data_IF_535901476689
#
_entry.id   IF_535901476689
#
_cell.length_a   1.000
_cell.length_b   1.000
_cell.length_c   1.000
_cell.angle_alpha   90.00
_cell.angle_beta   90.00
_cell.angle_gamma   90.00
#
_symmetry.space_group_name_H-M   'P 1'
#
loop_
_entity.id
_entity.type
_entity.pdbx_description
1 polymer ?
#
# COMPACT_ATOMS: atom_id res chain seq x y z
N UNK A 1 8.76 2.83 -17.05
CA UNK A 1 9.17 1.48 -16.68
C UNK A 1 9.17 1.38 -14.99
N UNK A 2 9.13 0.02 -14.52
CA UNK A 2 9.10 -0.23 -13.20
C UNK A 2 10.54 -0.69 -13.26
N UNK A 3 11.68 -0.39 -12.09
CA UNK A 3 12.08 -0.62 -11.80
C UNK A 3 12.19 -2.23 -10.94
N UNK A 4 12.76 -3.50 -11.22
CA UNK A 4 13.36 -4.75 -10.57
C UNK A 4 14.18 -5.00 -9.84
N UNK A 5 13.97 -5.28 -8.28
CA UNK A 5 15.06 -5.10 -6.94
C UNK A 5 14.96 -6.85 -6.96
N UNK A 6 16.01 -7.33 -7.07
CA UNK A 6 16.48 -9.07 -6.31
C UNK A 6 16.75 -8.69 -5.07
N UNK A 7 15.72 -9.04 -3.98
CA UNK A 7 15.81 -9.37 -2.94
C UNK A 7 17.03 -10.31 -2.38
N UNK A 8 17.63 -10.15 -1.32
CA UNK A 8 19.20 -10.79 -1.13
C UNK A 8 19.23 -12.42 -1.11
N UNK A 9 17.64 -12.72 -0.66
CA UNK A 9 17.36 -14.44 -0.56
C UNK A 9 17.09 -14.83 -1.96
N UNK A 10 16.68 -14.28 -3.39
CA UNK A 10 16.42 -14.36 -4.60
C UNK A 10 17.75 -14.51 -4.99
N UNK A 11 18.62 -13.32 -4.90
CA UNK A 11 19.58 -13.60 -5.74
C UNK A 11 20.57 -14.74 -5.22
N UNK A 12 20.61 -15.39 -4.02
CA UNK A 12 21.39 -16.04 -3.13
C UNK A 12 20.74 -17.85 -4.03
N UNK A 13 19.50 -17.94 -3.79
CA UNK A 13 18.77 -18.95 -4.32
C UNK A 13 18.73 -18.90 -5.89
N UNK A 14 18.68 -18.01 -7.07
CA UNK A 14 19.46 -17.82 -8.53
C UNK A 14 21.05 -18.35 -8.29
N UNK A 15 21.69 -18.18 -7.56
CA UNK A 15 23.35 -18.83 -7.74
C UNK A 15 23.13 -19.83 -7.25
N UNK A 16 22.79 -20.23 -6.31
CA UNK A 16 22.81 -21.82 -6.01
C UNK A 16 21.71 -22.65 -6.85
N UNK A 17 21.13 -22.30 -7.35
CA UNK A 17 20.89 -23.48 -8.80
C UNK A 17 21.20 -23.07 -9.80
N UNK A 18 22.14 -22.14 -10.14
CA UNK A 18 22.73 -22.04 -10.90
C UNK A 18 23.86 -23.18 -11.12
N UNK A 19 24.44 -22.86 -9.75
CA UNK A 19 26.24 -23.72 -9.37
C UNK A 19 25.42 -25.00 -9.39
N UNK A 20 24.24 -25.55 -8.88
CA UNK A 20 23.80 -26.76 -8.50
C UNK A 20 23.82 -27.58 -9.64
N UNK A 21 22.94 -26.63 -11.06
CA UNK A 21 23.40 -27.36 -12.27
C UNK A 21 24.16 -27.45 -13.33
N UNK A 22 25.17 -26.48 -12.15
CA UNK A 22 26.74 -26.10 -13.62
C UNK A 22 27.34 -27.64 -13.17
N UNK A 23 27.06 -28.17 -12.18
CA UNK A 23 27.63 -29.67 -11.77
C UNK A 23 27.59 -30.52 -12.62
N UNK A 24 26.82 -30.98 -13.52
CA UNK A 24 26.39 -31.45 -14.17
C UNK A 24 25.54 -31.21 -15.81
N UNK A 25 25.83 -29.81 -15.73
CA UNK A 25 25.86 -29.61 -17.61
C UNK A 25 26.12 -27.92 -16.85
N UNK A 26 26.96 -27.19 -17.65
CA UNK A 26 26.80 -25.64 -17.35
C UNK A 26 26.21 -24.92 -18.58
N UNK A 27 26.14 -25.63 -19.60
CA UNK A 27 25.19 -25.15 -20.48
C UNK A 27 23.82 -24.64 -20.34
N UNK A 28 22.90 -26.04 -20.01
CA UNK A 28 21.89 -25.74 -19.22
C UNK A 28 21.97 -24.59 -18.08
N UNK A 29 22.76 -24.77 -16.92
CA UNK A 29 23.04 -23.75 -15.90
C UNK A 29 23.23 -22.18 -16.58
N UNK A 30 23.18 -22.10 -17.64
CA UNK A 30 23.89 -20.58 -18.64
C UNK A 30 22.17 -20.41 -19.17
N UNK A 31 21.53 -20.95 -19.96
CA UNK A 31 20.49 -20.72 -20.56
C UNK A 31 19.24 -20.57 -19.47
N UNK A 32 19.42 -21.52 -18.93
CA UNK A 32 18.51 -21.01 -17.22
C UNK A 32 18.77 -20.37 -16.65
N UNK A 33 19.59 -19.58 -16.46
CA UNK A 33 20.41 -18.13 -15.41
C UNK A 33 19.33 -17.07 -16.64
N UNK A 34 20.24 -17.39 -17.83
CA UNK A 34 19.60 -16.20 -19.16
C UNK A 34 18.01 -15.63 -19.14
N UNK A 35 17.40 -17.37 -19.23
CA UNK A 35 15.76 -17.13 -19.06
C UNK A 35 15.25 -16.23 -17.88
N UNK A 36 16.03 -16.68 -16.80
CA UNK A 36 15.33 -16.05 -15.43
C UNK A 36 15.80 -14.73 -15.98
N UNK A 37 16.84 -14.38 -16.05
CA UNK A 37 17.24 -12.55 -16.09
C UNK A 37 16.42 -12.18 -17.01
N UNK A 38 15.96 -12.47 -18.33
CA UNK A 38 15.55 -12.08 -19.46
C UNK A 38 13.69 -11.85 -18.81
N UNK A 39 13.28 -12.99 -18.34
CA UNK A 39 11.79 -13.05 -18.19
C UNK A 39 11.61 -12.17 -16.73
N UNK A 40 12.66 -12.02 -15.54
CA UNK A 40 12.19 -10.97 -14.57
C UNK A 40 13.01 -9.59 -15.23
N UNK A 41 13.43 -9.43 -16.27
CA UNK A 41 13.29 -7.49 -17.25
C UNK A 41 12.32 -7.63 -17.54
N UNK A 42 11.86 -8.80 -18.35
CA UNK A 42 10.10 -8.43 -18.66
C UNK A 42 8.97 -7.53 -18.09
N UNK A 43 9.21 -8.12 -16.40
CA UNK A 43 8.31 -7.96 -15.32
C UNK A 43 8.37 -6.39 -15.49
N UNK A 44 9.45 -5.64 -15.69
CA UNK A 44 9.54 -3.67 -15.42
C UNK A 44 8.77 -3.22 -16.55
N UNK A 45 8.42 -3.79 -17.78
CA UNK A 45 7.50 -3.46 -18.40
C UNK A 45 5.73 -4.03 -18.47
N UNK A 46 5.88 -5.16 -17.99
CA UNK A 46 4.65 -6.12 -17.79
C UNK A 46 4.78 -6.64 -16.34
N UNK A 47 4.04 -5.69 -15.59
CA UNK A 47 5.05 -6.39 -13.93
C UNK A 47 3.46 -7.30 -13.49
N UNK A 48 2.24 -7.28 -14.40
CA UNK A 48 1.27 -8.28 -13.98
C UNK A 48 1.25 -9.36 -14.48
N UNK A 49 2.10 -9.43 -15.30
CA UNK A 49 2.47 -10.56 -16.17
C UNK A 49 2.24 -11.79 -15.17
N UNK A 50 2.63 -12.42 -14.23
CA UNK A 50 2.62 -13.04 -13.35
C UNK A 50 0.95 -13.94 -12.88
N UNK A 51 0.65 -14.73 -12.42
CA UNK A 51 -0.64 -14.98 -12.17
C UNK A 51 -0.36 -14.69 -10.53
N UNK A 52 -1.83 -14.59 -9.81
CA UNK A 52 -1.82 -14.72 -8.25
C UNK A 52 -1.07 -15.44 -7.63
N UNK A 53 -0.13 -15.03 -7.00
CA UNK A 53 0.60 -16.26 -6.34
C UNK A 53 -0.50 -17.28 -5.28
N UNK A 54 0.45 -18.20 -4.42
CA UNK A 54 0.04 -18.95 -3.31
C UNK A 54 -0.04 -17.68 -1.69
N UNK A 55 1.17 -16.90 -1.62
CA UNK A 55 0.83 -16.15 -0.70
C UNK A 55 0.31 -14.81 -1.21
N UNK A 56 -0.98 -14.33 -0.44
CA UNK A 56 -1.45 -12.64 -0.40
C UNK A 56 -0.73 -11.74 -1.04
N UNK A 57 -0.63 -10.90 -2.07
CA UNK A 57 0.10 -9.60 -2.63
C UNK A 57 1.07 -10.17 -3.95
N UNK A 58 1.87 -11.44 -3.65
CA UNK A 58 2.57 -12.04 -4.25
C UNK A 58 2.05 -12.73 -5.38
N UNK A 59 2.92 -12.62 -6.50
CA UNK A 59 3.03 -12.78 -8.13
C UNK A 59 3.80 -14.40 -8.77
N UNK A 60 3.18 -14.65 -9.47
CA UNK A 60 4.24 -16.33 -9.81
C UNK A 60 4.11 -16.09 -11.29
N UNK A 61 5.64 -15.68 -11.66
CA UNK A 61 6.01 -16.02 -13.28
C UNK A 61 6.23 -17.39 -13.55
N UNK A 62 5.63 -18.59 -13.86
CA UNK A 62 6.28 -19.54 -14.66
C UNK A 62 7.41 -19.60 -15.55
N UNK A 63 8.57 -19.55 -15.59
CA UNK A 63 9.53 -19.39 -16.46
C UNK A 63 9.83 -20.73 -17.00
N UNK A 64 9.77 -21.86 -16.52
CA UNK A 64 10.42 -23.07 -17.06
C UNK A 64 9.30 -24.05 -16.03
N UNK A 65 9.20 -25.39 -16.49
CA UNK A 65 7.96 -26.11 -16.08
C UNK A 65 8.74 -26.13 -14.38
N UNK A 66 9.49 -26.55 -14.21
CA UNK A 66 10.39 -26.66 -12.80
C UNK A 66 10.42 -25.44 -11.90
N UNK A 67 10.66 -24.29 -12.55
CA UNK A 67 10.87 -23.25 -11.87
C UNK A 67 9.95 -21.64 -12.38
N UNK A 68 10.03 -21.50 -10.78
CA UNK A 68 8.68 -19.93 -10.89
C UNK A 68 9.81 -19.20 -10.11
N UNK A 69 9.62 -17.72 -10.97
CA UNK A 69 10.17 -16.65 -10.33
C UNK A 69 8.62 -15.78 -9.05
N UNK A 70 8.48 -15.67 -8.05
CA UNK A 70 8.15 -15.41 -6.83
C UNK A 70 8.25 -14.08 -6.77
N UNK A 71 7.64 -13.09 -7.27
CA UNK A 71 7.71 -11.17 -7.04
C UNK A 71 6.68 -10.70 -6.50
N UNK A 72 7.11 -9.26 -5.92
CA UNK A 72 5.87 -8.57 -5.78
C UNK A 72 5.97 -7.27 -6.44
N UNK A 73 4.77 -6.77 -6.56
CA UNK A 73 4.56 -5.34 -7.06
C UNK A 73 4.02 -4.36 -5.60
N UNK A 74 5.62 -3.46 -5.76
CA UNK A 74 5.86 -2.58 -4.74
C UNK A 74 4.60 -1.65 -5.23
N UNK A 75 3.77 -1.02 -4.13
CA UNK A 75 2.84 0.10 -4.29
C UNK A 75 2.98 1.39 -3.36
N UNK A 76 3.92 1.92 -3.66
CA UNK A 76 4.21 3.24 -2.55
C UNK A 76 2.69 3.65 -2.33
N UNK A 77 2.49 4.26 -1.03
CA UNK A 77 2.00 4.70 -0.22
C UNK A 77 1.57 6.26 -0.73
N UNK A 78 0.55 6.64 -0.74
CA UNK A 78 0.79 8.38 -1.14
C UNK A 78 -0.38 9.02 -0.36
N UNK A 79 0.32 9.49 0.83
CA UNK A 79 0.23 10.21 1.94
C UNK A 79 0.08 11.42 1.78
N UNK A 80 -1.29 12.32 1.72
CA UNK A 80 -1.89 13.56 2.28
C UNK A 80 -2.65 14.09 2.95
N UNK A 81 -2.91 15.78 3.34
CA UNK A 81 -4.02 15.91 4.23
C UNK A 81 -5.22 16.90 3.09
N UNK A 82 -6.70 16.65 3.41
CA UNK A 82 -7.31 17.04 2.79
C UNK A 82 -8.11 18.43 4.00
N UNK A 83 -9.06 19.13 4.15
CA UNK A 83 -9.44 20.06 4.63
C UNK A 83 -11.19 19.46 4.64
N UNK A 84 -11.87 19.25 5.65
CA UNK A 84 -12.93 19.35 5.98
C UNK A 84 -13.86 20.37 7.22
N UNK A 85 -14.91 20.68 7.21
CA UNK A 85 -15.35 21.66 7.80
C UNK A 85 -16.14 20.90 9.02
N UNK A 86 -15.97 21.36 10.53
CA UNK A 86 -16.43 20.55 11.59
C UNK A 86 -16.89 21.95 12.70
N UNK A 87 -17.30 21.45 12.65
CA UNK A 87 -18.49 22.91 13.41
C UNK A 87 -18.64 24.10 13.03
N UNK A 88 -18.42 24.29 11.85
CA UNK A 88 -18.03 25.63 11.32
C UNK A 88 -16.64 25.81 11.09
N UNK A 89 -15.56 24.90 11.17
CA UNK A 89 -14.11 25.25 11.89
C UNK A 89 -13.77 24.53 10.69
N UNK A 90 -12.49 24.54 10.61
CA UNK A 90 -11.57 24.10 9.39
C UNK A 90 -10.48 22.38 10.07
N UNK A 91 -11.10 21.59 9.96
CA UNK A 91 -10.22 20.47 10.43
C UNK A 91 -9.56 19.57 9.37
N UNK A 92 -8.46 18.92 9.75
CA UNK A 92 -7.59 17.96 8.78
C UNK A 92 -8.04 17.03 8.73
N UNK A 93 -8.09 16.12 7.70
CA UNK A 93 -8.36 14.82 7.06
C UNK A 93 -7.08 14.28 6.92
N UNK A 94 -6.46 13.44 7.18
CA UNK A 94 -5.31 12.51 6.89
C UNK A 94 -5.61 11.46 5.77
N UNK A 95 -5.03 11.18 5.10
CA UNK A 95 -5.54 9.99 4.20
C UNK A 95 -3.88 9.56 3.94
N UNK A 96 -4.44 8.02 3.27
CA UNK A 96 -3.09 7.49 2.81
C UNK A 96 -4.02 6.54 1.74
N UNK A 97 -3.14 6.58 0.10
CA UNK A 97 -4.12 5.55 -0.40
C UNK A 97 -2.55 5.19 -1.15
N UNK A 98 -2.68 3.48 -1.57
CA UNK A 98 -2.00 3.23 -2.66
C UNK A 98 -1.45 3.50 -3.87
N UNK A 99 -0.95 3.00 -4.76
CA UNK A 99 -0.49 3.62 -6.30
C UNK A 99 -2.12 3.31 -6.78
N UNK A 100 -2.68 2.43 -6.75
CA UNK A 100 -4.24 1.64 -7.31
C UNK A 100 -5.06 3.00 -7.01
N UNK A 101 -4.85 3.90 -5.79
CA UNK A 101 -5.95 4.87 -5.11
C UNK A 101 -6.74 3.37 -4.17
N UNK A 102 -6.26 2.52 -3.82
CA UNK A 102 -7.16 1.51 -2.71
C UNK A 102 -6.77 2.52 -1.66
N UNK A 103 -7.82 2.52 -0.40
CA UNK A 103 -7.79 3.27 0.97
C UNK A 103 -6.91 2.32 1.80
N UNK A 104 -5.68 3.17 2.02
CA UNK A 104 -5.08 2.07 3.07
C UNK A 104 -5.37 2.24 4.59
N UNK A 105 -5.64 4.26 4.90
CA UNK A 105 -5.84 4.32 6.07
C UNK A 105 -6.32 5.94 6.04
N UNK A 106 -7.09 6.48 7.35
CA UNK A 106 -7.27 7.84 7.13
C UNK A 106 -7.38 8.19 9.12
N UNK A 107 -6.95 9.72 9.30
CA UNK A 107 -7.00 9.95 10.46
C UNK A 107 -7.31 11.15 10.41
N UNK A 108 -8.51 11.66 11.59
CA UNK A 108 -9.24 13.03 11.57
C UNK A 108 -8.74 13.83 13.13
N UNK A 109 -8.22 15.05 12.69
CA UNK A 109 -7.24 15.83 13.93
C UNK A 109 -7.76 17.38 13.33
N UNK A 110 -8.14 18.15 14.54
CA UNK A 110 -8.32 19.46 14.46
C UNK A 110 -7.03 20.30 14.56
N UNK A 111 -6.24 19.85 13.83
CA UNK A 111 -4.72 20.38 13.90
C UNK A 111 -3.84 20.03 12.73
N UNK A 112 -3.10 21.04 12.26
CA UNK A 112 -1.99 20.17 10.97
C UNK A 112 -0.75 20.55 11.46
N UNK A 113 -0.07 19.10 12.18
CA UNK A 113 1.24 19.52 12.62
C UNK A 113 2.05 17.87 12.81
N UNK A 114 3.08 17.63 13.13
CA UNK A 114 3.85 16.52 13.14
C UNK A 114 3.31 15.67 14.33
N UNK A 115 2.52 15.53 15.07
CA UNK A 115 1.87 15.09 15.93
C UNK A 115 0.48 14.64 15.87
N UNK A 116 0.39 15.21 14.91
CA UNK A 116 -1.29 14.60 13.94
C UNK A 116 -0.75 13.47 13.00
N UNK A 117 0.38 13.98 12.06
CA UNK A 117 0.93 12.86 11.49
C UNK A 117 1.66 12.04 12.39
N UNK A 118 2.20 11.85 12.72
CA UNK A 118 2.83 11.16 13.79
C UNK A 118 2.16 9.79 14.57
N UNK A 119 0.51 10.26 14.83
CA UNK A 119 -0.40 9.50 15.32
C UNK A 119 -1.05 8.95 14.38
N UNK A 120 -1.32 9.44 12.78
CA UNK A 120 -1.81 9.05 11.83
C UNK A 120 -0.55 7.83 11.16
N UNK A 121 0.37 8.06 11.10
CA UNK A 121 1.39 7.00 10.37
C UNK A 121 1.74 5.59 11.68
N UNK A 122 1.66 6.09 13.06
CA UNK A 122 1.59 5.17 14.06
C UNK A 122 0.67 4.41 13.99
N UNK A 123 -0.79 4.76 13.42
CA UNK A 123 -2.45 4.23 13.40
C UNK A 123 -1.93 3.12 12.36
N UNK A 124 -1.75 3.37 11.05
CA UNK A 124 -1.41 2.74 10.10
C UNK A 124 -0.41 1.54 10.39
N UNK A 125 1.11 1.98 10.74
CA UNK A 125 1.59 1.05 10.92
C UNK A 125 1.39 -0.40 11.98
N UNK A 126 0.43 0.24 13.05
CA UNK A 126 0.30 -0.62 14.28
C UNK A 126 -0.82 -1.62 13.59
N UNK A 127 -1.44 -1.28 12.25
CA UNK A 127 -2.86 -2.28 12.01
C UNK A 127 -2.28 -2.92 11.01
N UNK A 128 -1.36 -2.40 9.77
CA UNK A 128 -0.42 -3.30 9.24
C UNK A 128 0.27 -4.22 9.42
N UNK A 129 0.41 -5.55 8.41
CA UNK A 129 1.22 -6.51 8.41
C UNK A 129 2.86 -6.09 7.73
N UNK A 130 3.83 -6.18 8.83
CA UNK A 130 5.04 -5.82 8.06
C UNK A 130 5.42 -6.02 6.95
N UNK A 131 4.69 -6.94 6.07
CA UNK A 131 5.20 -7.14 4.72
C UNK A 131 4.40 -6.72 4.03
N UNK A 132 3.43 -5.71 4.45
CA UNK A 132 2.17 -4.42 3.85
C UNK A 132 2.59 -3.33 3.35
N UNK A 133 4.12 -2.77 4.36
CA UNK A 133 4.69 -1.77 4.54
C UNK A 133 5.13 -1.18 3.34
N UNK A 134 5.01 -0.53 2.24
CA UNK A 134 5.76 -0.14 0.70
C UNK A 134 7.29 0.22 1.59
N UNK A 135 7.83 -0.08 0.61
CA UNK A 135 9.32 0.43 0.84
C UNK A 135 9.57 2.15 0.31
N UNK A 136 8.72 2.59 -0.13
CA UNK A 136 8.31 4.01 -0.34
C UNK A 136 6.77 4.74 0.52
N UNK A 137 7.22 5.57 0.84
CA UNK A 137 5.99 6.87 1.03
C UNK A 137 6.01 7.72 0.66
N UNK A 138 5.23 8.40 -0.49
CA UNK A 138 4.97 9.72 -0.92
C UNK A 138 4.36 10.16 -0.50
N UNK A 139 4.71 11.78 0.37
CA UNK A 139 3.65 12.76 0.56
C UNK A 139 4.25 13.95 -0.31
N UNK A 140 3.18 14.65 0.32
CA UNK A 140 3.57 16.75 -0.47
C UNK A 140 4.57 17.07 0.67
N UNK A 141 4.99 18.54 0.13
CA UNK A 141 6.11 19.16 0.79
C UNK A 141 6.29 19.32 2.18
N UNK A 142 5.23 19.40 2.41
CA UNK A 142 5.13 19.23 4.37
C UNK A 142 6.11 18.62 5.00
N UNK A 143 6.56 19.60 6.02
CA UNK A 143 7.84 18.54 6.87
C UNK A 143 7.05 18.07 8.46
N UNK A 144 5.71 18.02 8.40
CA UNK A 144 5.07 17.06 9.39
C UNK A 144 5.42 15.56 8.95
N UNK A 145 5.64 15.28 7.71
CA UNK A 145 5.63 13.74 7.55
C UNK A 145 6.96 13.03 7.87
N UNK A 146 8.25 14.05 7.53
CA UNK A 146 9.56 13.65 7.69
C UNK A 146 10.00 13.48 8.90
N UNK A 147 9.47 14.79 9.78
CA UNK A 147 9.60 14.00 11.38
C UNK A 147 9.05 13.30 11.89
N UNK A 148 7.75 12.82 11.84
CA UNK A 148 6.61 11.66 12.25
C UNK A 148 7.47 10.33 11.50
N UNK A 149 8.23 10.12 10.58
CA UNK A 149 8.58 9.43 10.28
C UNK A 149 9.87 9.13 10.83
N UNK A 150 10.79 10.08 10.75
CA UNK A 150 12.26 9.95 11.37
C UNK A 150 12.14 9.35 12.87
N UNK A 151 11.05 10.05 13.53
CA UNK A 151 10.79 9.87 14.79
C UNK A 151 10.33 8.22 15.05
N UNK A 152 9.11 7.38 14.18
CA UNK A 152 8.60 6.37 14.16
C UNK A 152 9.83 5.44 13.77
N UNK A 153 10.72 5.90 13.24
CA UNK A 153 11.98 4.77 12.70
C UNK A 153 12.67 4.69 13.85
N UNK A 154 13.32 5.76 14.61
CA UNK A 154 14.10 5.84 15.52
C UNK A 154 13.34 4.62 16.88
N UNK A 155 12.20 5.13 17.10
CA UNK A 155 10.88 4.25 17.96
C UNK A 155 11.44 2.71 17.49
N UNK A 156 11.81 2.02 16.24
CA UNK A 156 11.71 0.81 15.75
C UNK A 156 10.40 0.23 15.30
N UNK A 157 9.12 1.25 15.08
CA UNK A 157 8.37 1.16 14.82
C UNK A 157 8.00 1.27 13.15
N UNK A 158 8.31 2.23 12.52
CA UNK A 158 8.92 1.69 10.85
C UNK A 158 9.56 1.21 10.41
N UNK A 159 10.12 0.10 9.71
CA UNK A 159 11.11 -0.51 9.04
C UNK A 159 11.73 0.63 8.35
N UNK A 160 13.33 0.26 8.82
CA UNK A 160 14.61 1.34 8.36
C UNK A 160 14.33 1.79 6.89
N UNK A 161 14.21 0.85 6.06
CA UNK A 161 14.16 0.78 4.88
C UNK A 161 13.01 1.36 3.86
N UNK A 162 12.32 2.08 4.91
CA UNK A 162 10.81 2.43 4.14
C UNK A 162 11.91 4.02 4.06
N UNK A 163 11.54 4.60 3.16
CA UNK A 163 12.22 5.57 1.71
C UNK A 163 10.69 6.94 2.00
N UNK A 164 11.26 7.76 2.35
CA UNK A 164 10.21 9.17 2.47
C UNK A 164 10.59 9.92 0.85
N UNK A 165 9.35 10.24 0.05
CA UNK A 165 9.46 10.93 -1.36
C UNK A 165 8.80 11.84 -0.88
N UNK A 166 9.12 12.78 -1.60
CA UNK A 166 8.61 14.36 -1.39
C UNK A 166 8.46 14.68 -3.29
N UNK A 167 7.69 13.95 -4.07
CA UNK A 167 7.61 14.60 -5.28
C UNK A 167 6.43 14.85 -5.84
N UNK A 168 6.13 16.02 -5.81
CA UNK A 168 5.04 16.74 -6.55
C UNK A 168 3.89 16.04 -7.37
N UNK A 169 4.44 15.18 -9.07
CA UNK A 169 3.58 14.51 -9.45
C UNK A 169 3.37 12.82 -9.10
N UNK A 170 3.92 12.59 -7.83
CA UNK A 170 3.03 11.33 -7.26
C UNK A 170 1.89 11.41 -6.81
N UNK A 171 1.59 13.02 -6.35
CA UNK A 171 0.34 13.07 -5.50
C UNK A 171 -0.64 12.81 -6.07
N UNK A 172 -0.80 13.35 -7.87
CA UNK A 172 -2.14 12.92 -8.60
C UNK A 172 -3.03 11.69 -8.25
N UNK A 173 -2.29 10.42 -7.51
CA UNK A 173 -3.54 9.45 -7.38
C UNK A 173 -4.26 10.05 -5.93
N UNK A 174 -3.23 10.66 -4.86
CA UNK A 174 -4.66 10.45 -3.26
C UNK A 174 -5.27 12.22 -3.93
N UNK A 175 -4.90 13.06 -4.58
CA UNK A 175 -5.94 14.47 -5.05
C UNK A 175 -6.84 13.55 -6.03
N UNK A 176 -6.54 13.44 -6.65
CA UNK A 176 -7.99 12.43 -7.43
C UNK A 176 -8.92 11.87 -6.50
N UNK A 177 -8.32 10.81 -5.51
CA UNK A 177 -8.93 10.40 -4.76
C UNK A 177 -9.49 11.59 -3.47
N UNK A 178 -9.21 12.30 -2.99
CA UNK A 178 -9.87 13.66 -2.11
C UNK A 178 -10.76 14.48 -3.24
N UNK A 179 -10.49 15.03 -3.95
CA UNK A 179 -11.95 14.87 -5.07
C UNK A 179 -13.09 14.31 -4.95
N UNK A 180 -12.74 12.81 -5.15
CA UNK A 180 -14.20 11.88 -5.38
C UNK A 180 -14.44 12.07 -3.35
N UNK A 181 -13.96 12.19 -2.75
CA UNK A 181 -14.09 11.97 -1.30
C UNK A 181 -15.21 13.32 -0.85
N UNK A 182 -14.55 14.48 -1.41
CA UNK A 182 -15.34 15.83 -1.19
C UNK A 182 -16.44 16.21 -1.79
N UNK A 183 -16.79 15.55 -3.05
CA UNK A 183 -18.12 15.28 -3.72
C UNK A 183 -18.97 14.48 -2.57
N UNK A 184 -18.78 13.72 -1.66
CA UNK A 184 -19.76 12.58 -0.77
C UNK A 184 -19.59 13.81 0.53
N UNK A 185 -18.44 14.47 1.00
CA UNK A 185 -18.23 14.80 2.14
C UNK A 185 -19.52 16.82 2.13
N UNK A 186 -19.40 16.82 0.79
CA UNK A 186 -19.97 18.50 0.63
C UNK A 186 -21.44 18.01 0.59
N UNK A 187 -21.93 17.34 0.30
CA UNK A 187 -23.35 16.82 0.16
C UNK A 187 -24.15 16.39 1.48
N UNK A 188 -23.40 16.44 2.46
CA UNK A 188 -23.64 16.24 4.08
C UNK A 188 -24.22 17.31 4.75
N UNK A 189 -23.41 18.27 4.06
CA UNK A 189 -23.61 19.78 4.83
C UNK A 189 -22.85 20.41 6.04
N UNK A 190 -21.56 19.61 6.04
CA UNK A 190 -20.72 19.35 6.73
C UNK A 190 -21.43 18.78 8.66
N UNK A 191 -20.26 18.81 9.06
CA UNK A 191 -20.50 18.28 10.56
C UNK A 191 -20.57 19.11 11.38
N UNK A 192 -21.34 18.77 13.02
CA UNK A 192 -21.59 19.28 13.90
C UNK A 192 -20.31 19.18 15.25
N UNK A 193 -19.78 17.48 15.13
CA UNK A 193 -18.74 17.42 16.01
C UNK A 193 -17.99 16.36 15.33
N UNK A 194 -16.74 16.56 16.04
CA UNK A 194 -15.29 16.09 15.89
C UNK A 194 -15.85 14.28 15.67
N UNK A 195 -16.58 13.67 16.86
CA UNK A 195 -17.19 12.46 17.34
C UNK A 195 -17.70 11.81 15.93
N UNK A 196 -18.81 12.85 15.47
CA UNK A 196 -19.71 12.64 14.46
C UNK A 196 -19.08 12.68 12.81
N UNK A 197 -18.17 13.44 13.10
CA UNK A 197 -17.50 13.58 11.19
C UNK A 197 -16.66 12.46 11.35
N UNK A 198 -15.82 12.19 12.42
CA UNK A 198 -15.19 10.96 12.49
C UNK A 198 -15.84 9.46 12.16
N UNK A 199 -16.99 9.38 12.89
CA UNK A 199 -17.80 8.23 12.35
C UNK A 199 -18.68 8.13 11.04
N UNK A 200 -18.89 9.04 10.74
CA UNK A 200 -19.31 9.45 9.40
C UNK A 200 -18.52 9.16 8.27
N UNK A 201 -17.18 9.89 8.70
CA UNK A 201 -16.13 9.94 7.32
C UNK A 201 -15.74 8.14 7.28
N UNK A 202 -15.76 7.54 8.50
CA UNK A 202 -15.29 6.05 8.77
C UNK A 202 -16.10 5.13 7.90
N UNK A 203 -17.60 5.58 7.84
CA UNK A 203 -18.53 4.84 7.26
C UNK A 203 -18.08 4.94 5.58
N UNK A 204 -17.97 6.43 5.19
CA UNK A 204 -17.48 6.55 3.85
C UNK A 204 -16.72 6.13 3.15
N UNK A 205 -15.68 6.15 3.71
CA UNK A 205 -14.45 5.05 3.70
C UNK A 205 -14.52 4.18 3.40
N UNK A 206 -14.96 3.42 4.18
CA UNK A 206 -15.21 1.80 4.00
C UNK A 206 -16.42 1.76 2.83
N UNK A 207 -17.18 2.35 2.67
CA UNK A 207 -18.27 2.11 1.53
C UNK A 207 -17.23 2.83 0.52
N UNK A 208 -16.43 3.33 0.31
CA UNK A 208 -15.61 3.47 -1.36
C UNK A 208 -14.34 2.42 -1.18
N UNK A 209 -14.31 1.83 0.32
CA UNK A 209 -13.44 0.60 -0.21
C UNK A 209 -14.09 -0.65 -0.91
N UNK A 210 -15.09 -0.36 0.07
CA UNK A 210 -15.63 -1.90 -0.66
C UNK A 210 -15.86 -1.63 -2.04
N UNK A 211 -17.15 -0.45 -2.62
CA UNK A 211 -16.94 -0.16 -4.33
C UNK A 211 -15.11 -0.48 -4.93
N UNK A 212 -14.21 -0.16 -4.35
CA UNK A 212 -12.74 -0.65 -5.17
C UNK A 212 -12.42 -1.80 -4.78
N UNK A 213 -12.98 -2.78 -4.65
CA UNK A 213 -13.10 -4.14 -4.31
C UNK A 213 -12.16 -4.93 -3.67
N UNK A 214 -11.69 -3.53 -2.29
CA UNK A 214 -11.31 -4.07 -1.48
C UNK A 214 -11.26 -4.92 -0.63
N UNK A 215 -12.76 -5.60 -0.29
CA UNK A 215 -12.99 -6.89 -0.13
C UNK A 215 -13.77 -7.51 -0.92
N UNK A 216 -13.32 -7.88 -2.30
CA UNK A 216 -13.42 -8.95 -3.01
C UNK A 216 -13.03 -10.14 -2.61
N UNK A 217 -12.35 -10.57 -1.62
CA UNK A 217 -11.83 -11.78 -0.79
C UNK A 217 -12.93 -12.18 -0.38
N UNK A 218 -13.98 -11.51 0.42
CA UNK A 218 -15.02 -11.57 1.75
C UNK A 218 -16.34 -12.14 0.50
N UNK A 219 -16.54 -11.91 -0.64
CA UNK A 219 -17.89 -11.82 -1.33
C UNK A 219 -18.00 -12.77 -1.99
N UNK A 220 -17.24 -14.36 -2.25
CA UNK A 220 -17.26 -15.71 -2.55
C UNK A 220 -18.51 -16.15 -1.87
N UNK A 221 -19.59 -15.76 -2.00
CA UNK A 221 -20.79 -16.72 -1.82
C UNK A 221 -21.22 -17.10 -0.41
N UNK A 222 -20.03 -16.38 0.55
CA UNK A 222 -20.27 -16.71 1.89
C UNK A 222 -21.11 -15.47 2.67
N UNK A 223 -22.47 -15.27 3.73
CA UNK A 223 -22.69 -14.84 4.25
C UNK A 223 -22.13 -14.40 5.22
N UNK A 224 -21.27 -15.04 6.04
CA UNK A 224 -20.70 -15.07 6.93
C UNK A 224 -19.65 -13.97 6.99
N UNK A 225 -18.82 -14.21 5.69
CA UNK A 225 -17.79 -13.48 5.15
C UNK A 225 -18.36 -11.99 5.33
N UNK A 226 -19.21 -11.70 4.78
CA UNK A 226 -20.14 -10.08 4.84
C UNK A 226 -20.41 -9.47 6.23
N UNK A 227 -20.81 -10.77 7.00
CA UNK A 227 -20.93 -9.72 7.94
C UNK A 227 -19.71 -9.57 9.02
N UNK A 228 -18.82 -10.36 8.80
CA UNK A 228 -17.32 -10.38 9.10
C UNK A 228 -16.48 -9.21 8.85
N UNK A 229 -16.84 -8.45 8.05
CA UNK A 229 -16.32 -7.94 7.26
C UNK A 229 -17.14 -6.82 7.95
N UNK A 230 -18.38 -6.48 7.79
CA UNK A 230 -19.14 -5.56 8.75
C UNK A 230 -18.67 -5.41 10.11
N UNK A 231 -18.90 -6.26 11.28
CA UNK A 231 -18.50 -6.38 12.24
C UNK A 231 -17.28 -5.75 12.95
N UNK A 232 -15.75 -6.42 11.95
CA UNK A 232 -14.72 -6.08 12.04
C UNK A 232 -14.44 -4.67 11.80
N UNK A 233 -15.54 -3.70 10.89
CA UNK A 233 -14.76 -2.35 9.90
C UNK A 233 -15.60 -1.75 11.32
N UNK A 234 -17.03 -1.77 11.47
CA UNK A 234 -17.78 -0.48 12.68
C UNK A 234 -17.50 -1.00 14.47
N UNK A 235 -16.52 -2.35 14.58
CA UNK A 235 -16.68 -2.77 15.58
C UNK A 235 -18.03 -2.73 16.72
N UNK A 236 -18.98 -3.33 15.54
CA UNK A 236 -20.55 -4.20 16.00
C UNK A 236 -20.52 -5.61 16.61
#
# INVERSE_FOLDING_TARGET
>A
MMEIFWTMLASQDRKRIREYIAEQNLMVAIELDERIGYSASSLAGQPYKGRNGRVEGARELVIHPHFVLVYEVDSPWHMDETYVKVNGRWAYLYRAVDSRGRTVDFYLSSRRNSKAAYRFLGKILNNVKKWQIPRFINTDKAPAYGRALALLKREGRCPSDVEHRQIKYRNNVIECDHGKLKRIINATLGFKSMKTAYATIKGIEVMRALRKGQASAFYYGDPLGEMRLVSRVFEM
#
